data_IF_753879782133
#
_entry.id   IF_753879782133
#
_cell.length_a   1.000
_cell.length_b   1.000
_cell.length_c   1.000
_cell.angle_alpha   90.00
_cell.angle_beta   90.00
_cell.angle_gamma   90.00
#
_symmetry.space_group_name_H-M   'P 1'
#
loop_
_entity.id
_entity.type
_entity.pdbx_description
1 polymer ?
#
# COMPACT_ATOMS: atom_id res chain seq x y z
N UNK A 1 -6.61 16.35 -22.66
CA UNK A 1 -6.65 16.20 -20.95
C UNK A 1 -6.56 14.69 -20.60
N UNK A 2 -5.62 14.45 -20.33
CA UNK A 2 -5.36 12.73 -20.13
C UNK A 2 -5.74 12.69 -18.49
N UNK A 3 -6.99 12.54 -17.98
CA UNK A 3 -7.13 12.55 -16.82
C UNK A 3 -6.12 11.74 -16.34
N UNK A 4 -5.34 12.14 -14.70
CA UNK A 4 -4.37 10.97 -14.56
C UNK A 4 -5.24 10.34 -13.42
N UNK A 5 -5.58 9.06 -13.62
CA UNK A 5 -6.64 8.22 -12.84
C UNK A 5 -5.24 8.00 -11.48
N UNK A 6 -6.35 8.35 -10.72
CA UNK A 6 -5.32 8.77 -8.91
C UNK A 6 -5.12 7.14 -8.35
N UNK A 7 -3.72 7.23 -7.92
CA UNK A 7 -2.87 5.57 -7.20
C UNK A 7 -4.06 5.88 -5.64
N UNK A 8 -4.09 7.10 -5.25
CA UNK A 8 -4.51 6.74 -4.09
C UNK A 8 -5.47 5.55 -3.53
N UNK A 9 -5.22 4.73 -3.04
CA UNK A 9 -5.89 3.32 -2.47
C UNK A 9 -5.76 2.23 -3.53
N UNK A 10 -4.54 2.23 -4.16
CA UNK A 10 -4.20 1.42 -5.07
C UNK A 10 -3.13 0.45 -4.22
N UNK A 11 -3.16 -0.82 -4.11
CA UNK A 11 -2.15 -1.74 -3.80
C UNK A 11 -1.07 -1.98 -4.69
N UNK A 12 0.34 -1.84 -4.45
CA UNK A 12 1.62 -1.93 -4.84
C UNK A 12 2.23 -3.59 -4.41
N UNK A 13 2.14 -3.86 -5.47
CA UNK A 13 2.72 -5.48 -5.85
C UNK A 13 4.04 -5.13 -6.52
N UNK A 14 5.31 -6.24 -6.16
CA UNK A 14 6.32 -5.98 -6.45
C UNK A 14 7.14 -7.36 -6.17
N UNK A 15 7.00 -7.35 -7.42
CA UNK A 15 7.58 -9.35 -7.86
C UNK A 15 6.70 -10.47 -7.65
N UNK A 16 5.12 -10.01 -7.32
CA UNK A 16 4.20 -10.59 -7.32
C UNK A 16 3.94 -10.79 -5.81
N UNK A 17 4.12 -10.06 -5.21
CA UNK A 17 3.58 -9.76 -3.82
C UNK A 17 3.60 -8.11 -3.21
N UNK A 18 2.33 -8.08 -3.13
CA UNK A 18 2.03 -6.71 -2.02
C UNK A 18 2.44 -6.83 -1.26
N UNK A 19 3.08 -5.19 -0.96
CA UNK A 19 4.13 -4.90 -0.22
C UNK A 19 3.79 -3.35 0.71
N UNK A 20 2.66 -2.95 0.11
CA UNK A 20 1.92 -1.65 0.85
C UNK A 20 0.76 -1.63 -0.70
N UNK A 21 -0.13 0.19 0.07
CA UNK A 21 -0.79 0.33 -0.36
C UNK A 21 -0.47 2.16 -0.46
N UNK A 22 -0.71 2.89 -1.73
CA UNK A 22 -0.64 4.54 -1.91
C UNK A 22 -1.95 5.28 -0.86
N UNK A 23 -1.27 5.57 0.19
CA UNK A 23 -2.22 6.59 0.82
C UNK A 23 -2.30 7.80 0.42
N UNK A 24 -1.52 8.80 -0.13
CA UNK A 24 -1.22 9.76 -0.83
C UNK A 24 -0.84 9.73 -2.24
N UNK A 25 -1.38 10.49 -3.15
CA UNK A 25 -1.27 10.54 -4.45
C UNK A 25 -0.83 11.92 -4.81
N UNK A 26 0.49 12.64 -4.71
CA UNK A 26 1.30 13.91 -5.44
C UNK A 26 1.86 13.42 -6.62
N UNK A 27 3.04 14.36 -6.06
CA UNK A 27 3.99 14.28 -7.22
C UNK A 27 5.14 13.57 -6.45
N UNK A 28 5.04 13.46 -5.28
CA UNK A 28 5.27 11.75 -4.46
C UNK A 28 4.45 11.29 -4.46
N UNK A 29 4.40 9.82 -4.10
CA UNK A 29 3.79 9.21 -3.44
C UNK A 29 3.96 8.83 -2.21
N UNK A 30 3.04 8.32 -1.31
CA UNK A 30 3.35 7.91 -0.10
C UNK A 30 3.00 6.69 0.04
N UNK A 31 3.16 5.55 0.38
CA UNK A 31 3.26 3.91 0.15
C UNK A 31 3.73 3.73 1.61
N UNK A 32 2.47 3.72 2.76
CA UNK A 32 2.33 2.55 3.56
C UNK A 32 2.41 1.40 3.69
N UNK A 33 3.22 0.55 4.20
CA UNK A 33 3.88 -1.11 3.81
C UNK A 33 2.17 -1.83 4.82
N UNK A 34 1.80 -3.03 4.22
CA UNK A 34 1.07 -3.65 4.98
C UNK A 34 1.06 -5.11 4.95
N UNK A 35 0.17 -5.15 5.72
CA UNK A 35 -0.07 -6.79 5.99
C UNK A 35 -1.13 -7.44 5.16
N UNK A 36 -0.89 -8.77 4.49
CA UNK A 36 -2.47 -8.83 3.99
C UNK A 36 -2.80 -9.93 4.49
N UNK A 37 -4.08 -10.09 5.59
CA UNK A 37 -4.70 -11.09 6.43
C UNK A 37 -5.33 -12.03 6.03
N UNK A 38 -5.42 -11.77 4.49
CA UNK A 38 -6.16 -12.69 3.52
C UNK A 38 -7.71 -12.28 3.59
N UNK A 39 -8.43 -11.35 4.88
CA UNK A 39 -9.99 -11.17 4.81
C UNK A 39 -9.79 -9.41 4.92
N UNK A 40 -8.08 -9.14 4.94
CA UNK A 40 -8.49 -7.46 5.44
C UNK A 40 -7.00 -7.02 4.54
N UNK A 41 -6.65 -5.52 4.38
CA UNK A 41 -5.59 -5.36 4.38
C UNK A 41 -4.93 -4.34 5.46
N UNK A 42 -3.91 -4.73 6.17
CA UNK A 42 -3.70 -3.86 7.41
C UNK A 42 -2.34 -3.15 7.15
N UNK A 43 -2.94 -1.77 7.41
CA UNK A 43 -2.27 -0.23 7.01
C UNK A 43 -0.89 -0.13 8.39
N UNK A 44 0.58 -1.15 8.44
CA UNK A 44 1.42 -0.74 9.19
C UNK A 44 2.31 0.50 9.33
N UNK A 45 2.17 1.05 10.15
CA UNK A 45 3.47 2.47 11.05
C UNK A 45 4.49 2.79 10.01
N UNK A 46 4.86 1.60 9.34
CA UNK A 46 6.24 1.46 8.12
C UNK A 46 5.73 3.05 7.13
N UNK A 47 5.86 3.63 6.85
CA UNK A 47 6.02 4.24 5.00
C UNK A 47 7.10 4.85 4.42
N UNK A 48 7.24 4.81 3.32
CA UNK A 48 7.87 5.93 2.70
C UNK A 48 7.39 6.51 1.60
N UNK A 49 8.21 7.65 1.40
CA UNK A 49 7.88 8.05 -0.46
C UNK A 49 8.72 8.56 -1.39
N UNK A 50 7.94 8.06 -2.77
CA UNK A 50 8.56 7.76 -4.22
C UNK A 50 8.12 9.09 -5.03
N UNK A 51 9.33 8.60 -5.51
CA UNK A 51 9.13 9.87 -6.98
C UNK A 51 7.57 8.90 -7.39
N UNK A 52 6.59 9.91 -7.95
CA UNK A 52 5.80 9.38 -9.17
C UNK A 52 5.91 8.63 -10.26
N UNK A 53 7.04 9.45 -10.53
CA UNK A 53 7.10 9.11 -12.15
C UNK A 53 8.64 7.99 -12.12
N UNK A 54 9.13 7.41 -11.13
CA UNK A 54 9.88 6.55 -10.88
C UNK A 54 9.31 5.17 -10.62
N UNK A 55 8.34 5.27 -10.39
CA UNK A 55 7.17 3.70 -9.59
C UNK A 55 6.58 3.38 -10.99
N UNK A 56 6.28 4.45 -11.09
CA UNK A 56 4.78 4.40 -12.19
C UNK A 56 5.56 3.99 -13.76
N UNK A 57 7.09 3.94 -14.00
CA UNK A 57 7.85 3.82 -15.17
C UNK A 57 8.34 2.27 -14.71
N UNK A 58 8.69 1.76 -13.58
CA UNK A 58 8.80 0.77 -13.20
C UNK A 58 8.31 -0.66 -13.83
N UNK A 59 9.04 -1.42 -14.79
CA UNK A 59 8.32 -2.45 -15.14
C UNK A 59 7.60 -3.55 -14.10
N UNK A 60 8.70 -3.89 -13.11
CA UNK A 60 8.65 -4.74 -11.80
C UNK A 60 7.71 -4.69 -10.44
N UNK A 61 6.87 -2.74 -10.96
CA UNK A 61 6.20 -2.96 -9.58
C UNK A 61 4.41 -2.70 -10.45
N UNK A 62 3.72 -3.40 -9.85
CA UNK A 62 2.49 -2.97 -10.70
C UNK A 62 1.15 -2.85 -9.20
N UNK A 63 0.44 -1.51 -10.34
CA UNK A 63 -0.80 -1.06 -9.41
C UNK A 63 -2.18 -1.82 -9.33
N UNK A 64 -2.37 -2.19 -7.79
CA UNK A 64 -3.57 -3.37 -7.98
C UNK A 64 -4.47 -2.46 -7.23
N UNK A 65 -6.16 -2.82 -7.30
CA UNK A 65 -7.22 -2.20 -7.18
C UNK A 65 -6.97 -3.10 -5.98
N UNK A 66 -7.77 -2.40 -5.13
CA UNK A 66 -8.01 -2.96 -2.98
C UNK A 66 -9.36 -3.55 -3.38
N UNK A 67 -9.95 -4.40 -2.86
CA UNK A 67 -11.43 -4.86 -3.03
C UNK A 67 -11.74 -5.30 -1.60
N UNK A 68 -10.90 -5.19 -0.64
CA UNK A 68 -10.47 -6.08 1.06
C UNK A 68 -10.43 -4.20 1.56
N UNK A 69 -11.45 -4.78 3.13
CA UNK A 69 -11.49 -3.68 3.61
C UNK A 69 -10.20 -3.22 3.89
N UNK A 70 -10.09 -1.92 4.31
CA UNK A 70 -8.39 -1.56 4.86
C UNK A 70 -8.50 -0.97 6.40
N UNK A 71 -7.86 -1.33 6.89
CA UNK A 71 -7.62 -1.18 8.43
C UNK A 71 -5.91 -0.21 8.65
N UNK A 72 -6.22 0.61 9.62
CA UNK A 72 -5.08 0.95 10.41
C UNK A 72 -4.47 0.40 11.42
N UNK A 73 -3.44 -0.55 11.63
CA UNK A 73 -2.26 -0.55 12.77
C UNK A 73 -2.35 0.70 13.93
N UNK A 74 -3.38 0.07 14.82
CA UNK A 74 -3.08 1.42 16.02
C UNK A 74 -1.83 0.76 17.19
N UNK A 75 -0.78 1.08 17.51
CA UNK A 75 0.01 0.24 18.65
C UNK A 75 0.09 0.22 19.70
N UNK A 76 -1.46 0.26 19.95
CA UNK A 76 -2.29 0.15 21.67
C UNK A 76 -2.36 -1.03 21.86
N UNK A 77 -1.93 -2.07 21.21
CA UNK A 77 -2.32 -3.73 21.02
C UNK A 77 -0.75 -4.29 20.75
N UNK A 78 -0.61 -5.20 21.39
CA UNK A 78 0.76 -6.04 21.36
C UNK A 78 0.57 -6.94 19.67
N UNK A 79 1.87 -6.69 19.33
CA UNK A 79 1.94 -7.06 17.52
C UNK A 79 1.31 -8.23 17.68
N UNK A 80 1.14 -9.57 18.84
CA UNK A 80 0.93 -10.88 18.69
C UNK A 80 -0.51 -11.03 18.52
N UNK A 81 -1.07 -10.01 18.55
CA UNK A 81 -2.43 -10.05 18.65
C UNK A 81 -3.20 -9.99 17.24
N UNK A 82 -2.62 -9.48 16.57
CA UNK A 82 -2.84 -9.31 15.60
C UNK A 82 -2.28 -10.25 14.17
N UNK A 83 -1.11 -10.84 14.23
CA UNK A 83 -0.65 -12.49 13.43
C UNK A 83 -0.45 -13.14 14.61
N UNK A 84 -1.36 -14.35 14.37
CA UNK A 84 -1.31 -15.56 15.00
C UNK A 84 0.21 -16.55 14.71
N UNK A 85 1.11 -16.00 15.66
CA UNK A 85 2.25 -16.07 15.75
C UNK A 85 2.77 -16.88 16.97
#
# INVERSE_FOLDING_TARGET
>A
MVEQSSLKGKLVEVAGRIIGMVVEDKKTLLIRQVHDGGKEIVLLEKAMYFDRAFITNAYWIKFRDNKLPVRSFEARGDIRDFFDL
#
